data_IF_226766563908
#
_entry.id   IF_226766563908
#
_cell.length_a   1.000
_cell.length_b   1.000
_cell.length_c   1.000
_cell.angle_alpha   90.00
_cell.angle_beta   90.00
_cell.angle_gamma   90.00
#
_symmetry.space_group_name_H-M   'P 1'
#
loop_
_entity.id
_entity.type
_entity.pdbx_description
1 polymer ?
#
# COMPACT_ATOMS: atom_id res chain seq x y z
N UNK A 1 -13.06 18.53 -1.36
CA UNK A 1 -12.38 17.70 -0.29
C UNK A 1 -11.09 17.88 -1.46
N UNK A 2 -9.72 17.81 -0.26
CA UNK A 2 -8.86 17.90 -0.51
C UNK A 2 -7.98 16.61 -1.03
N UNK A 3 -7.24 16.36 -2.02
CA UNK A 3 -6.53 14.96 -2.38
C UNK A 3 -4.96 15.31 -2.11
N UNK A 4 -4.61 14.30 -1.94
CA UNK A 4 -3.42 13.82 -1.73
C UNK A 4 -2.50 13.01 -2.42
N UNK A 5 -1.01 13.24 -2.48
CA UNK A 5 -0.13 12.82 -3.60
C UNK A 5 0.05 11.37 -2.82
N UNK A 6 -0.50 11.15 -1.72
CA UNK A 6 0.18 9.92 -1.14
C UNK A 6 -0.68 9.82 0.12
N UNK A 7 -1.01 8.33 0.38
CA UNK A 7 -1.73 7.65 1.37
C UNK A 7 -0.77 6.65 2.10
N UNK A 8 -0.26 6.93 3.66
CA UNK A 8 0.48 5.32 3.94
C UNK A 8 -0.09 5.53 5.20
N UNK A 9 0.11 4.00 5.23
CA UNK A 9 -1.06 3.46 6.53
C UNK A 9 0.30 2.23 6.87
N UNK A 10 -0.04 1.88 8.32
CA UNK A 10 0.78 0.70 8.99
C UNK A 10 0.07 -0.32 9.61
N UNK A 11 -0.31 -0.99 10.06
CA UNK A 11 -1.21 -2.06 10.79
C UNK A 11 -3.08 -1.93 10.40
N UNK A 12 -2.84 -1.89 9.47
CA UNK A 12 -4.27 -2.36 8.23
C UNK A 12 -4.74 -3.87 7.97
N UNK A 13 -5.95 -3.93 8.48
CA UNK A 13 -6.56 -5.20 8.31
C UNK A 13 -6.40 -6.10 6.94
N UNK A 14 -6.47 -5.16 5.81
CA UNK A 14 -6.07 -5.51 4.26
C UNK A 14 -5.63 -4.64 3.43
N UNK A 15 -4.73 -4.66 2.42
CA UNK A 15 -4.43 -4.26 1.15
C UNK A 15 -5.78 -3.51 0.63
N UNK A 16 -6.50 -4.33 0.01
CA UNK A 16 -7.91 -4.22 0.01
C UNK A 16 -8.50 -3.17 0.73
N UNK A 17 -8.58 -3.62 1.83
CA UNK A 17 -9.25 -2.25 2.91
C UNK A 17 -8.87 -1.12 2.87
N UNK A 18 -7.16 -0.44 2.86
CA UNK A 18 -6.61 0.64 2.84
C UNK A 18 -7.06 1.27 1.30
N UNK A 19 -7.38 0.60 0.28
CA UNK A 19 -6.86 1.41 -1.23
C UNK A 19 -8.37 1.59 -1.37
N UNK A 20 -9.67 0.77 -0.67
CA UNK A 20 -11.34 1.37 -1.12
C UNK A 20 -11.59 2.08 -0.08
N UNK A 21 -10.90 2.28 0.95
CA UNK A 21 -11.51 3.36 2.23
C UNK A 21 -10.62 4.08 1.88
N UNK A 22 -9.66 4.66 0.96
CA UNK A 22 -9.25 5.94 0.90
C UNK A 22 -8.59 6.18 -0.61
N UNK A 23 -9.29 5.86 -1.60
CA UNK A 23 -9.08 5.76 -3.10
C UNK A 23 -9.52 7.60 -3.29
N UNK A 24 -10.71 7.65 -2.65
CA UNK A 24 -11.19 9.00 -2.86
C UNK A 24 -10.46 10.84 -2.53
N UNK A 25 -9.46 10.02 -1.47
CA UNK A 25 -8.51 11.07 -0.83
C UNK A 25 -7.21 11.28 -1.83
N UNK A 26 -6.99 9.97 -2.80
CA UNK A 26 -5.76 10.32 -3.89
C UNK A 26 -5.42 10.99 -4.93
N UNK A 27 -4.77 11.58 -5.39
CA UNK A 27 -4.69 12.15 -6.62
C UNK A 27 -4.57 11.10 -7.94
N UNK A 28 -4.41 11.12 -9.20
CA UNK A 28 -4.31 10.50 -10.02
C UNK A 28 -2.96 10.02 -10.03
N UNK A 29 -2.01 10.87 -9.76
CA UNK A 29 -0.49 10.36 -9.74
C UNK A 29 -0.43 9.58 -8.34
N UNK A 30 -1.35 10.11 -7.47
CA UNK A 30 -1.12 9.58 -6.24
C UNK A 30 -0.23 8.20 -5.92
N UNK A 31 0.45 8.27 -4.47
CA UNK A 31 0.78 6.27 -4.42
C UNK A 31 0.00 6.22 -2.79
N UNK A 32 -0.10 5.05 -3.10
CA UNK A 32 -0.11 3.97 -1.47
C UNK A 32 1.31 3.16 -1.04
N UNK A 33 1.18 3.44 0.47
CA UNK A 33 2.35 3.38 1.22
C UNK A 33 1.77 2.23 1.92
N UNK A 34 2.05 0.63 2.05
CA UNK A 34 1.49 0.15 2.83
C UNK A 34 2.33 -0.38 3.37
N UNK A 35 2.77 -0.17 4.90
CA UNK A 35 3.68 -1.00 6.05
C UNK A 35 3.17 -2.72 6.33
N UNK A 36 3.86 -3.64 6.12
CA UNK A 36 3.56 -4.58 6.40
C UNK A 36 4.96 -4.96 6.67
N UNK A 37 4.75 -6.43 7.73
CA UNK A 37 6.00 -7.15 8.12
C UNK A 37 6.50 -8.43 7.62
N UNK A 38 5.59 -9.07 7.23
CA UNK A 38 5.68 -9.82 5.83
C UNK A 38 5.24 -9.43 4.76
N UNK A 39 5.83 -10.15 3.46
CA UNK A 39 5.48 -9.82 2.05
C UNK A 39 3.96 -10.65 2.02
N UNK A 40 3.08 -9.40 1.39
CA UNK A 40 1.47 -9.70 1.87
C UNK A 40 1.32 -10.84 0.26
N UNK A 41 1.39 -11.46 -0.36
CA UNK A 41 1.20 -12.70 -1.31
C UNK A 41 -0.46 -12.78 -1.45
N UNK A 42 -1.21 -12.92 -0.30
CA UNK A 42 -2.28 -13.51 -0.39
C UNK A 42 -3.14 -11.86 -0.94
N UNK A 43 -2.82 -11.02 0.12
CA UNK A 43 -3.35 -9.55 0.20
C UNK A 43 -3.30 -9.27 -1.50
N UNK A 44 -2.14 -9.10 -2.04
CA UNK A 44 -1.92 -8.87 -3.30
C UNK A 44 -2.76 -9.38 -4.31
N UNK A 45 -3.17 -10.86 -4.03
CA UNK A 45 -3.53 -11.84 -4.59
C UNK A 45 -5.11 -11.21 -5.19
N UNK A 46 -5.72 -10.92 -3.77
CA UNK A 46 -7.05 -10.23 -3.58
C UNK A 46 -7.25 -8.89 -4.47
N UNK A 47 -6.05 -7.85 -4.50
CA UNK A 47 -6.22 -6.36 -4.93
C UNK A 47 -6.87 -6.52 -6.45
N UNK A 48 -8.18 -5.45 -6.52
CA UNK A 48 -8.53 -4.90 -7.56
C UNK A 48 -7.36 -4.85 -8.76
N UNK A 49 -7.77 -5.41 -9.79
CA UNK A 49 -6.81 -5.68 -11.00
C UNK A 49 -5.92 -4.14 -11.30
N UNK A 50 -6.90 -2.95 -11.36
CA UNK A 50 -6.80 -1.68 -11.68
C UNK A 50 -5.46 -0.94 -10.37
N UNK A 51 -5.32 -1.79 -9.62
CA UNK A 51 -4.08 -1.19 -8.65
C UNK A 51 -2.85 -2.17 -9.19
N UNK A 52 -1.81 -1.51 -9.20
CA UNK A 52 -0.75 -2.28 -9.61
C UNK A 52 0.26 -1.84 -8.34
N UNK A 53 1.18 -2.89 -7.90
CA UNK A 53 2.34 -2.93 -7.63
C UNK A 53 3.80 -2.36 -8.03
N UNK A 54 4.00 -1.45 -7.61
CA UNK A 54 4.88 -0.02 -8.27
C UNK A 54 6.57 -0.84 -7.69
N UNK A 55 6.33 -1.45 -6.49
CA UNK A 55 7.78 -1.58 -5.45
C UNK A 55 6.99 -2.50 -4.05
N UNK A 56 8.05 -2.96 -3.51
CA UNK A 56 8.05 -3.50 -2.17
C UNK A 56 9.46 -3.44 -1.87
N UNK A 57 9.94 -2.58 -0.87
CA UNK A 57 10.91 -2.03 0.12
C UNK A 57 11.16 -2.73 1.21
N UNK A 58 11.90 -4.04 1.14
CA UNK A 58 12.26 -4.34 2.70
C UNK A 58 13.41 -3.41 3.24
N UNK A 59 12.83 -3.21 4.50
CA UNK A 59 13.62 -2.10 5.33
C UNK A 59 13.86 -2.90 6.10
N UNK A 60 15.41 -2.57 6.36
CA UNK A 60 16.06 -3.11 8.01
C UNK A 60 16.21 -2.18 8.47
N UNK A 61 15.48 -2.23 9.54
CA UNK A 61 14.82 -1.74 10.89
C UNK A 61 16.01 -2.08 11.95
N UNK A 62 16.66 -1.02 12.60
CA UNK A 62 17.37 -1.45 13.53
C UNK A 62 16.93 -1.58 15.03
N UNK A 63 17.12 -2.92 15.49
CA UNK A 63 16.44 -3.58 16.87
C UNK A 63 15.15 -3.79 16.51
N UNK A 64 14.97 -4.81 14.95
CA UNK A 64 13.76 -5.18 14.92
C UNK A 64 13.93 -6.31 14.71
N UNK A 65 13.80 -7.74 15.37
CA UNK A 65 13.92 -8.98 14.32
C UNK A 65 13.60 -9.49 13.60
N UNK A 66 12.27 -8.72 13.15
CA UNK A 66 11.29 -9.31 12.26
C UNK A 66 11.32 -8.29 10.85
N UNK A 67 10.91 -9.11 9.63
CA UNK A 67 10.70 -8.17 8.67
C UNK A 67 9.92 -7.35 8.33
N UNK A 68 10.26 -6.51 7.75
CA UNK A 68 9.57 -5.26 7.42
C UNK A 68 9.32 -4.73 5.81
N UNK A 69 8.18 -4.74 5.32
CA UNK A 69 7.82 -4.40 3.82
C UNK A 69 7.67 -3.29 4.06
N UNK A 70 7.59 -2.04 2.60
CA UNK A 70 7.04 -1.28 2.37
C UNK A 70 6.99 -1.30 1.07
N UNK A 71 5.12 -1.52 1.36
CA UNK A 71 4.98 -1.77 -0.26
C UNK A 71 4.06 -0.30 -0.70
N UNK A 72 4.70 -0.21 -2.25
CA UNK A 72 4.07 0.73 -3.09
C UNK A 72 3.06 0.60 -4.16
N UNK A 73 2.52 1.27 -4.34
CA UNK A 73 0.74 1.31 -4.96
C UNK A 73 1.04 2.46 -5.43
N UNK A 74 0.26 2.31 -7.13
CA UNK A 74 -0.55 3.01 -7.93
C UNK A 74 -1.92 2.54 -8.02
N UNK A 75 -2.66 3.65 -8.18
CA UNK A 75 -4.12 3.33 -8.79
C UNK A 75 -4.58 3.81 -10.05
N UNK A 76 -4.17 2.40 -11.36
CA UNK A 76 -4.32 2.22 -12.45
C UNK A 76 -5.83 3.16 -12.82
N UNK A 77 -6.34 3.54 -13.95
CA UNK A 77 -7.42 3.66 -14.76
C UNK A 77 -8.29 2.75 -14.53
N UNK A 78 -9.84 3.32 -13.89
CA UNK A 78 -10.84 2.01 -13.89
C UNK A 78 -11.39 2.15 -15.30
#
# INVERSE_FOLDING_TARGET
MQKFDGVISRAFASLSDMVQGCHQLLLPEGRFWALKGVYPTDELSALEKHYNVEACHRLDVPGCDGERHLLELSAGPQ
#
